data_IF_800840445706
#
_entry.id   IF_800840445706
#
_cell.length_a   1.000
_cell.length_b   1.000
_cell.length_c   1.000
_cell.angle_alpha   90.00
_cell.angle_beta   90.00
_cell.angle_gamma   90.00
#
_symmetry.space_group_name_H-M   'P 1'
#
loop_
_entity.id
_entity.type
_entity.pdbx_description
1 polymer ?
#
# COMPACT_ATOMS: atom_id res chain seq x y z
N UNK A 1 10.29 0.84 53.26
CA UNK A 1 11.38 0.61 52.56
C UNK A 1 11.22 -0.76 52.17
N UNK A 2 11.56 -0.73 51.05
CA UNK A 2 12.12 -3.00 50.90
C UNK A 2 12.83 -2.37 49.72
N UNK A 3 14.75 -2.25 50.17
CA UNK A 3 15.35 -2.00 49.35
C UNK A 3 15.53 -3.37 48.82
N UNK A 4 15.25 -3.61 47.32
CA UNK A 4 15.79 -4.47 46.60
C UNK A 4 17.00 -4.58 45.77
N UNK A 5 17.98 -5.49 47.23
CA UNK A 5 19.18 -5.67 46.94
C UNK A 5 19.59 -6.62 45.93
N UNK A 6 20.30 -6.87 44.53
CA UNK A 6 20.04 -7.78 43.63
C UNK A 6 21.12 -8.25 44.13
N UNK A 7 20.91 -9.82 44.57
CA UNK A 7 21.93 -10.68 44.86
C UNK A 7 23.31 -10.95 44.22
N UNK A 8 23.82 -10.33 42.58
CA UNK A 8 24.40 -10.31 42.25
C UNK A 8 24.98 -9.04 41.39
N UNK A 9 26.06 -8.57 41.08
CA UNK A 9 26.32 -7.58 39.58
C UNK A 9 25.68 -8.44 38.47
N UNK A 10 25.84 -9.29 38.22
CA UNK A 10 24.87 -10.34 37.24
C UNK A 10 23.95 -9.81 36.82
N UNK A 11 23.07 -9.95 37.84
CA UNK A 11 21.37 -10.00 38.19
C UNK A 11 20.66 -8.08 38.00
N UNK A 12 21.61 -7.76 38.25
CA UNK A 12 21.75 -5.88 37.62
C UNK A 12 21.94 -5.92 36.83
N UNK A 13 22.94 -6.66 36.03
CA UNK A 13 22.92 -6.08 34.28
C UNK A 13 22.11 -7.18 33.68
N UNK A 14 21.99 -7.74 33.63
CA UNK A 14 20.58 -8.50 33.30
C UNK A 14 19.49 -7.85 33.00
N UNK A 15 18.96 -7.08 34.64
CA UNK A 15 17.95 -6.16 34.83
C UNK A 15 17.90 -5.06 33.73
N UNK A 16 18.89 -4.48 33.86
CA UNK A 16 19.58 -3.34 32.87
C UNK A 16 19.14 -3.75 31.56
N UNK A 17 19.90 -4.67 31.33
CA UNK A 17 19.81 -5.20 29.59
C UNK A 17 18.46 -5.45 29.10
N UNK A 18 17.55 -6.22 29.94
CA UNK A 18 16.25 -6.43 29.80
C UNK A 18 15.58 -4.44 29.68
N UNK A 19 15.64 -4.08 30.83
CA UNK A 19 15.41 -2.57 30.71
C UNK A 19 15.28 -1.78 28.97
N UNK A 20 16.55 -2.00 28.54
CA UNK A 20 17.12 -1.31 27.63
C UNK A 20 16.57 -1.61 26.13
N UNK A 21 16.41 -3.68 26.34
CA UNK A 21 15.99 -4.06 25.13
C UNK A 21 14.48 -4.04 25.21
N UNK A 22 13.80 -3.55 26.27
CA UNK A 22 11.86 -2.87 26.03
C UNK A 22 11.96 -1.54 25.27
N UNK A 23 13.22 -1.17 26.05
CA UNK A 23 12.63 0.32 25.54
C UNK A 23 13.51 0.42 24.25
N UNK A 24 14.53 -0.25 23.52
CA UNK A 24 14.17 -0.31 21.92
C UNK A 24 13.22 -0.89 21.28
N UNK A 25 12.62 -2.08 22.07
CA UNK A 25 11.80 -2.58 21.10
C UNK A 25 10.47 -1.67 21.45
N UNK A 26 10.35 -0.82 22.38
CA UNK A 26 9.08 0.87 22.77
C UNK A 26 9.32 1.33 21.87
N UNK A 27 10.57 1.40 21.43
CA UNK A 27 11.03 2.74 20.84
C UNK A 27 10.85 2.48 18.66
N UNK A 28 11.19 0.94 18.73
CA UNK A 28 10.88 0.37 17.30
C UNK A 28 9.46 0.38 16.71
N UNK A 29 9.02 1.46 16.17
CA UNK A 29 7.53 1.41 15.14
C UNK A 29 7.89 0.23 14.17
N UNK A 30 9.03 -0.31 13.96
CA UNK A 30 9.01 -0.93 12.20
C UNK A 30 8.60 -2.71 13.14
N UNK A 31 8.30 -2.64 14.02
CA UNK A 31 7.45 -3.90 14.36
C UNK A 31 5.81 -4.44 14.33
N UNK A 32 5.36 -3.03 13.99
CA UNK A 32 4.34 -3.12 13.36
C UNK A 32 4.15 -3.44 11.44
N UNK A 33 4.05 -4.47 10.79
CA UNK A 33 3.48 -5.01 9.88
C UNK A 33 4.54 -4.29 8.33
N UNK A 34 5.83 -5.03 8.55
CA UNK A 34 5.92 -4.96 6.66
C UNK A 34 4.32 -5.49 6.27
N UNK A 35 3.64 -4.86 5.58
CA UNK A 35 2.61 -5.23 5.05
C UNK A 35 3.39 -5.23 3.82
N UNK A 36 3.59 -6.27 3.28
CA UNK A 36 4.37 -6.30 1.93
C UNK A 36 3.89 -5.27 1.02
N UNK A 37 5.22 -4.54 0.91
CA UNK A 37 5.05 -3.03 -0.39
C UNK A 37 4.17 -3.77 -1.63
N UNK A 38 3.06 -3.50 -1.57
CA UNK A 38 2.12 -4.55 -3.09
C UNK A 38 3.39 -4.32 -4.18
N UNK A 39 3.30 -4.98 -4.47
CA UNK A 39 4.04 -5.68 -5.90
C UNK A 39 3.14 -4.72 -7.16
N UNK A 40 3.24 -3.71 -7.18
CA UNK A 40 3.10 -2.69 -8.27
C UNK A 40 3.60 -2.79 -9.73
N UNK A 41 3.81 -3.87 -9.88
CA UNK A 41 4.81 -4.69 -11.29
C UNK A 41 3.34 -5.84 -11.56
N UNK A 42 3.09 -6.34 -10.73
CA UNK A 42 1.95 -7.85 -11.14
C UNK A 42 0.99 -7.39 -10.95
N UNK A 43 -0.23 -7.78 -11.89
CA UNK A 43 -1.97 -7.57 -11.85
C UNK A 43 -2.71 -7.94 -9.69
N UNK A 44 -3.30 -6.98 -10.10
CA UNK A 44 -3.84 -7.05 -8.29
C UNK A 44 -5.30 -7.15 -8.89
N UNK A 45 -5.77 -8.86 -9.01
CA UNK A 45 -7.34 -9.52 -9.57
C UNK A 45 -8.30 -8.91 -8.80
N UNK A 46 -8.03 -8.62 -7.53
CA UNK A 46 -9.28 -7.77 -6.90
C UNK A 46 -9.48 -6.76 -6.94
N UNK A 47 -8.06 -5.60 -7.17
CA UNK A 47 -8.41 -4.05 -7.92
C UNK A 47 -9.13 -4.07 -9.26
N UNK A 48 -8.87 -5.10 -9.86
CA UNK A 48 -8.99 -5.01 -11.69
C UNK A 48 -10.46 -5.51 -11.64
N UNK A 49 -11.47 -6.75 -10.50
CA UNK A 49 -12.54 -6.66 -10.51
C UNK A 49 -13.21 -5.70 -10.21
N UNK A 50 -12.92 -5.01 -9.33
CA UNK A 50 -13.91 -3.56 -8.67
C UNK A 50 -13.79 -2.61 -9.50
N UNK A 51 -12.16 -2.38 -10.21
CA UNK A 51 -12.47 -1.27 -11.09
C UNK A 51 -13.59 -1.66 -12.59
N UNK A 52 -13.72 -2.88 -13.14
CA UNK A 52 -14.22 -3.31 -14.21
C UNK A 52 -16.03 -3.23 -13.59
N UNK A 53 -16.41 -3.31 -12.52
CA UNK A 53 -17.70 -2.68 -11.87
C UNK A 53 -17.64 -1.67 -12.08
N UNK A 54 -17.05 -1.15 -11.66
CA UNK A 54 -16.90 1.00 -11.74
C UNK A 54 -17.02 1.11 -13.03
N UNK A 55 -16.16 0.43 -14.11
CA UNK A 55 -16.14 0.59 -15.57
C UNK A 55 -17.29 0.55 -15.79
N UNK A 56 -17.98 -0.71 -15.75
CA UNK A 56 -19.59 -1.12 -16.31
C UNK A 56 -20.41 -0.14 -15.85
N UNK A 57 -20.86 0.05 -14.53
CA UNK A 57 -21.27 1.31 -13.77
C UNK A 57 -21.30 2.58 -14.96
N UNK A 58 -20.82 2.81 -15.61
CA UNK A 58 -20.42 4.13 -16.33
C UNK A 58 -20.17 4.12 -17.66
N UNK A 59 -20.33 2.59 -18.32
CA UNK A 59 -20.30 2.16 -19.57
C UNK A 59 -20.97 3.02 -21.03
N UNK A 60 -22.33 2.85 -20.53
CA UNK A 60 -23.37 3.35 -21.42
C UNK A 60 -23.48 5.08 -20.82
N UNK A 61 -22.92 5.85 -20.32
CA UNK A 61 -22.43 7.12 -20.18
C UNK A 61 -21.07 7.98 -20.56
N UNK A 62 -20.11 6.67 -20.56
CA UNK A 62 -18.51 7.65 -20.28
C UNK A 62 -18.06 8.32 -21.32
N UNK A 63 -18.85 8.44 -22.86
CA UNK A 63 -18.35 9.19 -23.85
C UNK A 63 -19.11 10.37 -23.82
N UNK A 64 -20.20 10.19 -23.21
CA UNK A 64 -20.40 11.77 -22.89
C UNK A 64 -20.65 12.07 -21.25
N UNK A 65 -19.63 11.89 -20.67
CA UNK A 65 -18.91 12.27 -19.31
C UNK A 65 -18.47 13.76 -19.87
N UNK A 66 -18.66 14.61 -18.86
CA UNK A 66 -17.67 16.20 -18.70
C UNK A 66 -16.62 16.02 -17.90
N UNK A 67 -15.57 16.56 -18.51
CA UNK A 67 -14.28 16.90 -17.94
C UNK A 67 -14.05 16.57 -16.23
N UNK A 68 -15.23 17.88 -15.90
CA UNK A 68 -15.85 16.89 -14.30
C UNK A 68 -16.25 16.02 -13.99
N UNK A 69 -16.87 15.55 -14.84
CA UNK A 69 -17.59 14.16 -14.51
C UNK A 69 -16.35 13.07 -14.74
N UNK A 70 -16.09 13.14 -15.47
CA UNK A 70 -15.15 11.77 -15.57
C UNK A 70 -13.47 12.05 -14.70
N UNK A 71 -13.44 13.43 -13.93
CA UNK A 71 -12.59 13.93 -12.52
C UNK A 71 -13.11 13.25 -11.55
N UNK A 72 -14.37 13.22 -11.25
CA UNK A 72 -15.35 12.29 -10.04
C UNK A 72 -14.86 11.23 -10.27
N UNK A 73 -15.13 10.23 -11.35
CA UNK A 73 -15.14 9.42 -11.26
C UNK A 73 -13.64 8.45 -11.20
N UNK A 74 -12.92 9.40 -11.66
CA UNK A 74 -11.12 9.34 -11.24
C UNK A 74 -10.81 9.62 -9.79
N UNK A 75 -11.33 9.97 -9.21
CA UNK A 75 -11.37 9.95 -7.66
C UNK A 75 -11.67 9.45 -7.02
N UNK A 76 -12.85 8.88 -7.62
CA UNK A 76 -13.52 7.47 -6.89
C UNK A 76 -12.69 6.08 -7.08
N UNK A 77 -11.90 5.96 -7.59
CA UNK A 77 -10.98 4.69 -7.94
C UNK A 77 -10.38 4.69 -6.25
N UNK A 78 -10.12 4.03 -5.62
CA UNK A 78 -8.81 3.35 -5.08
C UNK A 78 -7.47 3.37 -5.43
N UNK A 79 -6.75 3.75 -4.78
CA UNK A 79 -5.35 3.52 -5.65
C UNK A 79 -4.88 2.36 -5.99
N UNK A 80 -4.95 1.43 -5.69
CA UNK A 80 -4.76 0.02 -6.42
C UNK A 80 -5.69 0.04 -7.39
N UNK A 81 -6.75 0.48 -7.49
CA UNK A 81 -7.68 0.24 -8.80
C UNK A 81 -7.77 1.77 -10.25
N UNK A 82 -6.53 2.47 -9.58
CA UNK A 82 -6.30 3.13 -10.60
C UNK A 82 -4.87 2.75 -11.31
N UNK A 83 -4.14 2.01 -10.36
CA UNK A 83 -2.76 1.71 -11.25
C UNK A 83 -3.76 0.48 -11.85
N UNK A 84 -4.64 -0.39 -11.85
CA UNK A 84 -4.82 -1.07 -12.95
C UNK A 84 -5.63 -0.33 -14.39
N UNK A 85 -6.28 0.52 -14.03
CA UNK A 85 -6.89 1.46 -15.19
C UNK A 85 -5.24 1.81 -16.14
N UNK A 86 -4.36 2.33 -15.17
CA UNK A 86 -3.42 2.82 -15.97
C UNK A 86 -2.78 1.63 -16.98
N UNK A 87 -2.68 0.16 -15.96
CA UNK A 87 -1.81 -0.84 -16.68
C UNK A 87 -2.74 -1.69 -17.86
N UNK A 88 -4.29 -1.34 -17.75
CA UNK A 88 -5.46 -1.58 -19.27
C UNK A 88 -4.89 -0.72 -20.00
N UNK A 89 -4.73 0.40 -19.75
CA UNK A 89 -4.52 1.50 -20.94
C UNK A 89 -3.00 1.13 -21.63
N UNK A 90 -1.84 0.83 -20.78
CA UNK A 90 -0.69 0.60 -21.51
C UNK A 90 -0.81 -0.99 -22.43
N UNK A 91 -1.55 -1.38 -21.77
CA UNK A 91 -2.04 -2.95 -22.50
C UNK A 91 -2.59 -2.90 -24.17
N UNK A 92 -3.39 -1.81 -23.39
CA UNK A 92 -4.31 -1.60 -25.11
C UNK A 92 -3.40 -0.71 -25.77
N UNK A 93 -2.50 0.24 -25.43
CA UNK A 93 -1.64 0.88 -26.17
C UNK A 93 -0.45 -0.10 -26.57
N UNK A 94 -0.39 -1.54 -27.22
CA UNK A 94 1.06 -1.83 -27.83
C UNK A 94 1.39 -1.40 -29.70
N UNK A 95 0.56 -0.41 -29.92
CA UNK A 95 0.48 -0.35 -31.27
C UNK A 95 0.74 1.43 -31.22
N UNK A 96 1.63 2.87 -30.79
CA UNK A 96 1.33 3.62 -30.78
C UNK A 96 2.86 3.81 -31.28
N UNK A 97 3.45 2.86 -31.26
CA UNK A 97 5.35 3.51 -31.33
C UNK A 97 5.74 3.00 -32.78
N UNK A 98 5.45 2.77 -33.81
CA UNK A 98 5.48 2.98 -35.62
C UNK A 98 5.42 3.64 -36.55
N UNK A 99 6.32 5.11 -36.57
CA UNK A 99 5.98 5.36 -37.25
C UNK A 99 7.46 5.57 -38.00
N UNK A 100 7.15 4.78 -38.73
CA UNK A 100 8.88 4.96 -39.72
C UNK A 100 8.96 5.84 -41.01
N UNK A 101 9.75 6.67 -40.89
CA UNK A 101 10.19 7.67 -41.04
C UNK A 101 11.85 7.88 -41.28
#
# INVERSE_FOLDING_TARGET
>A
LSIHQFDSIDDAIAEARSVIQRHIDAKNPVKEKIKSTPNYNEPNEDASANLKVKMEAVRDSFDDMTEEQYGDWLDSLEFDEFIELIRLRENYAPYQNTISC
#
